data_IF_199203309725
#
_entry.id   IF_199203309725
#
_cell.length_a   1.000
_cell.length_b   1.000
_cell.length_c   1.000
_cell.angle_alpha   90.00
_cell.angle_beta   90.00
_cell.angle_gamma   90.00
#
_symmetry.space_group_name_H-M   'P 1'
#
loop_
_entity.id
_entity.type
_entity.pdbx_description
1 polymer ?
#
# COMPACT_ATOMS: atom_id res chain seq x y z
N UNK A 1 28.61 18.09 17.15
CA UNK A 1 27.46 18.17 16.16
C UNK A 1 27.18 16.66 15.39
N UNK A 2 26.67 15.48 15.87
CA UNK A 2 26.67 14.24 15.80
C UNK A 2 27.67 14.17 13.68
N UNK A 3 28.64 12.93 13.84
CA UNK A 3 28.22 12.37 11.98
C UNK A 3 27.17 11.51 11.80
N UNK A 4 26.99 10.51 13.34
CA UNK A 4 26.26 10.17 13.08
C UNK A 4 24.60 9.97 12.89
N UNK A 5 24.32 11.08 12.70
CA UNK A 5 23.02 11.78 12.77
C UNK A 5 22.77 12.64 10.97
N UNK A 6 23.64 12.83 10.44
CA UNK A 6 24.33 13.49 9.38
C UNK A 6 24.25 12.29 8.28
N UNK A 7 24.88 10.95 8.64
CA UNK A 7 24.38 9.30 7.88
C UNK A 7 23.24 9.11 7.70
N UNK A 8 22.66 9.60 8.94
CA UNK A 8 21.16 8.67 8.96
C UNK A 8 20.31 9.82 7.97
N UNK A 9 20.90 11.00 8.21
CA UNK A 9 19.57 12.26 7.14
C UNK A 9 19.94 12.19 5.50
N UNK A 10 21.24 11.94 5.44
CA UNK A 10 21.56 11.34 4.24
C UNK A 10 21.03 10.04 3.68
N UNK A 11 20.90 8.81 4.42
CA UNK A 11 20.34 7.97 3.68
C UNK A 11 18.78 8.37 4.18
N UNK A 12 18.25 9.07 4.79
CA UNK A 12 16.62 9.22 4.83
C UNK A 12 16.14 10.02 3.23
N UNK A 13 16.81 10.70 3.21
CA UNK A 13 17.49 11.65 1.98
C UNK A 13 17.19 11.02 -0.02
N UNK A 14 18.06 9.91 0.52
CA UNK A 14 18.10 8.90 -0.75
C UNK A 14 17.12 7.99 -0.73
N UNK A 15 16.37 7.71 0.51
CA UNK A 15 15.14 6.45 0.04
C UNK A 15 13.79 7.51 -0.25
N UNK A 16 14.09 9.08 0.29
CA UNK A 16 13.23 9.74 -0.35
C UNK A 16 13.27 10.36 -1.88
N UNK A 17 14.14 10.60 -2.17
CA UNK A 17 14.48 10.62 -3.49
C UNK A 17 14.38 9.90 -4.05
N UNK A 18 14.16 7.95 -4.31
CA UNK A 18 13.96 7.28 -4.97
C UNK A 18 12.83 6.54 -4.61
N UNK A 19 11.85 6.75 -3.87
CA UNK A 19 10.61 7.18 -3.71
C UNK A 19 9.84 8.31 -4.87
N UNK A 20 10.36 9.47 -4.65
CA UNK A 20 9.94 10.40 -5.51
C UNK A 20 10.76 10.18 -7.05
N UNK A 21 11.42 9.24 -7.34
CA UNK A 21 11.45 8.93 -9.06
C UNK A 21 10.44 7.65 -9.18
N UNK A 22 10.04 6.99 -8.03
CA UNK A 22 8.99 6.07 -8.26
C UNK A 22 7.71 6.46 -8.83
N UNK A 23 7.72 7.83 -8.37
CA UNK A 23 5.81 8.61 -8.40
C UNK A 23 6.40 9.44 -9.48
N UNK A 24 7.50 9.73 -9.89
CA UNK A 24 8.03 10.16 -11.24
C UNK A 24 7.72 9.36 -12.45
N UNK A 25 7.91 8.03 -12.51
CA UNK A 25 8.20 7.12 -12.98
C UNK A 25 6.23 6.72 -13.42
N UNK A 26 5.77 6.36 -12.66
CA UNK A 26 4.26 6.45 -12.50
C UNK A 26 3.88 7.46 -13.25
N UNK A 27 3.65 8.87 -12.72
CA UNK A 27 2.92 9.92 -13.44
C UNK A 27 3.55 9.74 -15.02
N UNK A 28 4.60 9.49 -15.61
CA UNK A 28 5.05 9.32 -17.04
C UNK A 28 4.08 8.23 -17.56
N UNK A 29 4.65 7.05 -16.82
CA UNK A 29 3.50 6.20 -17.54
C UNK A 29 1.92 6.00 -17.07
N UNK A 30 1.47 6.74 -16.46
CA UNK A 30 -0.33 7.51 -16.62
C UNK A 30 -0.27 8.73 -17.38
N UNK A 31 0.52 9.41 -17.67
CA UNK A 31 0.20 10.11 -18.75
C UNK A 31 0.31 9.60 -20.54
N UNK A 32 1.55 8.86 -20.45
CA UNK A 32 1.29 7.94 -21.82
C UNK A 32 0.25 6.88 -22.06
N UNK A 33 -0.16 6.38 -21.26
CA UNK A 33 -1.75 4.85 -21.15
C UNK A 33 -2.97 6.36 -21.53
N UNK A 34 -2.70 7.46 -20.64
CA UNK A 34 -4.14 8.54 -21.07
C UNK A 34 -4.08 9.02 -22.29
N UNK A 35 -2.74 9.41 -22.62
CA UNK A 35 -2.97 9.93 -24.15
C UNK A 35 -3.14 8.56 -25.53
N UNK A 36 -2.67 7.56 -24.99
CA UNK A 36 -3.20 6.28 -26.10
C UNK A 36 -4.81 6.35 -25.76
N UNK A 37 -5.30 6.25 -24.54
CA UNK A 37 -6.68 5.56 -24.83
C UNK A 37 -7.16 7.26 -25.59
N UNK A 38 -7.09 8.45 -24.93
CA UNK A 38 -7.52 9.41 -25.65
C UNK A 38 -7.83 9.76 -26.64
N UNK A 39 -6.61 9.27 -27.37
CA UNK A 39 -6.32 9.39 -28.72
C UNK A 39 -7.20 8.45 -29.63
N UNK A 40 -7.16 6.98 -28.87
CA UNK A 40 -8.30 6.06 -29.96
C UNK A 40 -9.88 6.45 -29.68
N UNK A 41 -10.28 7.01 -28.59
CA UNK A 41 -11.58 7.15 -28.11
C UNK A 41 -12.42 8.77 -29.05
N UNK A 42 -11.01 10.19 -29.08
CA UNK A 42 -11.26 10.89 -29.91
C UNK A 42 -11.42 9.99 -31.57
N UNK A 43 -10.68 9.01 -32.41
CA UNK A 43 -10.89 8.59 -33.26
C UNK A 43 -11.83 7.96 -33.71
N UNK A 44 -12.43 7.43 -32.59
CA UNK A 44 -13.85 7.29 -32.72
C UNK A 44 -15.53 8.13 -32.38
N UNK A 45 -14.84 9.32 -32.40
CA UNK A 45 -15.82 10.69 -32.78
C UNK A 45 -16.62 9.89 -30.65
N UNK A 46 -15.76 9.49 -30.22
CA UNK A 46 -16.03 9.84 -28.39
C UNK A 46 -15.85 11.26 -28.08
N UNK A 47 -17.32 11.32 -27.31
CA UNK A 47 -16.92 12.88 -26.86
C UNK A 47 -16.02 12.40 -24.91
N UNK A 48 -15.74 13.91 -24.29
CA UNK A 48 -15.17 13.70 -23.55
C UNK A 48 -16.08 13.06 -21.66
N UNK A 49 -17.37 13.32 -21.93
CA UNK A 49 -17.80 12.35 -20.94
C UNK A 49 -17.28 10.83 -20.70
N UNK A 50 -17.96 9.93 -22.25
CA UNK A 50 -17.64 8.80 -22.63
C UNK A 50 -16.32 8.56 -22.16
N UNK A 51 -15.04 9.41 -22.68
CA UNK A 51 -13.57 9.12 -21.94
C UNK A 51 -13.63 9.02 -20.41
N UNK A 52 -14.57 9.94 -19.70
CA UNK A 52 -14.41 9.83 -18.17
C UNK A 52 -14.77 8.35 -17.54
N UNK A 53 -16.31 8.37 -17.98
CA UNK A 53 -16.55 6.90 -17.49
C UNK A 53 -15.66 5.62 -17.82
N UNK A 54 -15.34 5.50 -19.15
CA UNK A 54 -14.42 4.40 -19.36
C UNK A 54 -13.23 4.69 -18.64
N UNK A 55 -12.64 5.72 -18.35
CA UNK A 55 -11.74 5.84 -17.30
C UNK A 55 -11.75 5.89 -16.00
N UNK A 56 -13.04 5.55 -15.36
CA UNK A 56 -13.38 5.11 -14.40
C UNK A 56 -13.71 3.38 -13.82
N UNK A 57 -14.22 3.23 -15.08
CA UNK A 57 -14.83 1.84 -15.30
C UNK A 57 -13.17 1.20 -15.54
N UNK A 58 -12.73 1.43 -16.07
CA UNK A 58 -10.96 0.50 -15.95
C UNK A 58 -10.06 1.27 -15.37
N UNK A 59 -10.59 1.74 -14.03
CA UNK A 59 -9.67 2.73 -13.55
C UNK A 59 -8.43 1.78 -12.53
N UNK A 60 -8.72 0.49 -11.84
CA UNK A 60 -7.82 -0.28 -11.76
C UNK A 60 -6.62 -0.81 -12.54
N UNK A 61 -7.60 -1.17 -14.11
CA UNK A 61 -6.59 -1.71 -14.91
C UNK A 61 -5.52 -0.85 -15.40
N UNK A 62 -5.54 0.60 -15.39
CA UNK A 62 -5.02 1.91 -15.29
C UNK A 62 -4.24 1.76 -14.52
N UNK A 63 -4.54 1.81 -13.24
CA UNK A 63 -3.87 1.89 -12.17
C UNK A 63 -2.68 0.79 -12.12
N UNK A 64 -2.99 -0.50 -12.19
CA UNK A 64 -2.49 -1.36 -12.49
C UNK A 64 -1.13 -1.52 -13.32
N UNK A 65 -1.51 -1.33 -14.73
CA UNK A 65 -0.58 -0.97 -16.01
C UNK A 65 0.45 0.30 -15.51
N UNK A 66 -0.15 1.26 -14.69
CA UNK A 66 0.93 1.99 -14.27
C UNK A 66 1.97 1.98 -13.58
N UNK A 67 1.75 1.33 -12.95
CA UNK A 67 2.28 0.39 -11.36
C UNK A 67 3.01 -0.47 -12.19
N UNK A 68 2.80 -1.72 -13.08
CA UNK A 68 3.55 -2.42 -13.18
C UNK A 68 4.90 -1.95 -14.14
N UNK A 69 4.63 -1.00 -14.88
CA UNK A 69 5.70 -0.38 -16.06
C UNK A 69 6.60 0.53 -15.11
N UNK A 70 6.42 1.50 -14.18
CA UNK A 70 6.78 2.11 -13.50
C UNK A 70 8.09 1.18 -12.35
N UNK A 71 7.32 -0.01 -11.85
CA UNK A 71 7.77 -0.58 -11.05
C UNK A 71 8.94 -1.87 -11.36
N UNK A 72 8.64 -1.79 -12.52
CA UNK A 72 9.46 -3.04 -13.53
C UNK A 72 10.54 -2.18 -14.01
N UNK A 73 10.35 -0.58 -14.22
CA UNK A 73 11.85 -0.26 -14.79
C UNK A 73 12.26 0.56 -13.46
N UNK A 74 11.55 0.71 -12.26
CA UNK A 74 12.39 0.96 -10.87
C UNK A 74 13.02 -0.49 -10.53
N UNK A 75 12.76 -1.54 -10.51
CA UNK A 75 13.73 -2.55 -10.22
C UNK A 75 14.81 -2.66 -10.89
N UNK A 76 14.95 -2.63 -12.38
CA UNK A 76 15.91 -2.82 -12.82
C UNK A 76 16.78 -1.21 -12.49
N UNK A 77 16.79 -0.45 -12.49
CA UNK A 77 17.39 0.67 -11.76
C UNK A 77 18.22 0.19 -10.33
N UNK A 78 17.52 -0.11 -9.48
CA UNK A 78 17.65 -1.09 -8.34
C UNK A 78 18.67 -1.94 -8.35
N UNK A 79 18.23 -2.69 -9.12
CA UNK A 79 19.39 -3.72 -10.07
C UNK A 79 20.63 -3.24 -10.36
N UNK A 80 20.81 -2.45 -10.64
CA UNK A 80 22.37 -1.63 -11.57
C UNK A 80 23.22 -1.36 -10.69
N UNK A 81 22.27 -0.19 -9.03
CA UNK A 81 22.88 -0.06 -8.36
C UNK A 81 22.82 -0.98 -7.05
N UNK A 82 22.52 -2.35 -7.62
CA UNK A 82 23.23 -3.66 -6.03
C UNK A 82 24.24 -4.19 -6.37
N UNK A 83 25.23 -4.64 -5.46
CA UNK A 83 26.63 -5.47 -5.91
C UNK A 83 26.25 -6.46 -5.67
N UNK A 84 24.49 -7.04 -5.95
CA UNK A 84 24.17 -8.24 -5.78
C UNK A 84 23.79 -8.81 -7.44
N UNK A 85 24.00 -10.18 -7.99
CA UNK A 85 23.89 -10.71 -8.92
C UNK A 85 22.12 -10.73 -9.00
N UNK A 86 21.55 -10.55 -7.85
CA UNK A 86 20.22 -10.61 -7.67
C UNK A 86 19.06 -10.38 -7.11
N UNK A 87 19.10 -9.35 -6.85
CA UNK A 87 18.16 -8.33 -5.76
C UNK A 87 16.96 -8.61 -5.41
N UNK A 88 16.14 -8.71 -6.78
CA UNK A 88 14.50 -9.43 -6.96
C UNK A 88 14.79 -10.87 -5.78
N UNK A 89 15.30 -11.66 -6.14
CA UNK A 89 15.65 -13.40 -5.60
C UNK A 89 15.84 -12.96 -4.44
N UNK A 90 16.64 -12.04 -4.06
CA UNK A 90 17.15 -11.74 -2.37
C UNK A 90 15.77 -10.62 -1.79
N UNK A 91 14.96 -10.00 -2.30
CA UNK A 91 14.29 -9.79 -1.61
C UNK A 91 13.33 -10.81 -1.37
N UNK A 92 12.82 -12.28 -1.51
CA UNK A 92 11.98 -13.29 -1.29
C UNK A 92 12.81 -14.23 -0.75
N UNK A 93 14.33 -14.15 -0.94
CA UNK A 93 15.08 -15.97 -0.29
C UNK A 93 15.27 -15.96 1.22
N UNK A 94 14.59 -14.47 1.85
CA UNK A 94 14.48 -14.58 3.18
C UNK A 94 13.36 -15.47 4.12
N UNK A 95 12.55 -16.22 2.76
CA UNK A 95 11.72 -17.45 3.16
C UNK A 95 10.23 -16.60 3.60
N UNK A 96 9.51 -17.36 3.49
CA UNK A 96 7.92 -16.94 4.50
C UNK A 96 8.42 -17.28 5.77
N UNK A 97 8.32 -15.91 6.66
CA UNK A 97 7.66 -16.07 8.07
C UNK A 97 6.49 -16.07 8.19
N UNK A 98 5.67 -16.88 9.12
CA UNK A 98 4.54 -17.16 9.38
C UNK A 98 4.09 -16.23 10.66
N UNK A 99 3.05 -15.30 10.24
CA UNK A 99 2.67 -14.59 11.65
C UNK A 99 2.66 -15.53 12.99
N UNK A 100 3.16 -14.69 14.10
CA UNK A 100 2.96 -15.19 15.27
C UNK A 100 2.05 -15.18 15.84
N UNK A 101 1.34 -15.61 16.97
CA UNK A 101 0.26 -15.33 17.80
C UNK A 101 -0.37 -13.79 18.06
N UNK A 102 0.70 -13.11 18.05
CA UNK A 102 0.68 -11.26 18.36
C UNK A 102 0.03 -10.95 17.09
N UNK A 103 0.28 -11.44 15.72
CA UNK A 103 0.07 -10.10 15.01
C UNK A 103 -1.85 -11.51 14.31
N UNK A 104 -1.66 -12.55 14.59
CA UNK A 104 -3.03 -12.74 13.94
C UNK A 104 -3.91 -12.05 15.05
N UNK A 105 -3.75 -11.98 16.96
CA UNK A 105 -4.22 -11.15 17.81
C UNK A 105 -4.44 -9.95 16.93
N UNK A 106 -3.38 -8.86 16.23
CA UNK A 106 -3.26 -7.56 15.82
C UNK A 106 -4.61 -7.32 14.98
N UNK A 107 -4.40 -8.54 13.94
CA UNK A 107 -5.46 -8.80 12.33
C UNK A 107 -6.86 -8.93 13.12
N UNK A 108 -6.60 -10.14 14.48
CA UNK A 108 -8.30 -10.33 14.73
C UNK A 108 -8.91 -9.06 15.41
N UNK A 109 -8.36 -7.81 16.12
CA UNK A 109 -8.46 -7.15 16.24
C UNK A 109 -9.10 -5.42 15.74
N UNK A 110 -7.77 -5.44 14.41
CA UNK A 110 -8.52 -4.92 13.67
C UNK A 110 -9.94 -5.27 12.64
N UNK A 111 -9.95 -6.80 12.64
CA UNK A 111 -11.05 -7.26 12.19
C UNK A 111 -12.34 -7.02 13.32
N UNK A 112 -12.73 -6.89 14.23
CA UNK A 112 -13.49 -6.95 15.22
C UNK A 112 -13.57 -5.55 15.35
N UNK A 113 -12.87 -4.94 15.56
CA UNK A 113 -13.05 -3.72 15.48
C UNK A 113 -14.01 -2.69 14.20
N UNK A 114 -13.28 -3.44 13.05
CA UNK A 114 -14.13 -2.93 11.70
C UNK A 114 -15.95 -3.35 11.78
N UNK A 115 -15.89 -4.73 12.24
CA UNK A 115 -16.94 -5.24 12.08
C UNK A 115 -18.15 -4.53 12.71
N UNK A 116 -17.85 -4.27 14.60
CA UNK A 116 -18.71 -3.67 15.43
C UNK A 116 -18.54 -2.14 14.88
N UNK A 117 -17.51 -1.84 14.60
CA UNK A 117 -17.49 -0.26 14.68
C UNK A 117 -18.45 0.38 13.33
N UNK A 118 -18.12 -0.76 12.39
CA UNK A 118 -19.02 -0.07 10.85
C UNK A 118 -20.25 -0.58 10.72
N UNK A 119 -20.97 -1.63 11.60
CA UNK A 119 -21.97 -2.07 11.38
C UNK A 119 -22.70 -2.57 10.01
N UNK A 120 -22.16 -3.53 9.26
CA UNK A 120 -21.90 -3.84 7.82
C UNK A 120 -23.78 -4.15 7.42
N UNK A 121 -24.26 -3.48 6.54
CA UNK A 121 -25.84 -3.91 6.18
C UNK A 121 -25.55 -4.21 4.37
N UNK A 122 -25.86 -4.55 3.85
CA UNK A 122 -26.00 -5.52 2.37
C UNK A 122 -26.52 -4.28 1.78
N UNK A 123 -25.30 -3.91 0.79
CA UNK A 123 -25.99 -2.31 -0.07
C UNK A 123 -26.67 -2.93 -1.34
N UNK A 124 -28.08 -2.57 -0.96
CA UNK A 124 -28.89 -2.54 -2.43
C UNK A 124 -28.43 -1.84 -3.31
N UNK A 125 -27.43 -0.77 -3.44
CA UNK A 125 -27.34 -0.24 -4.62
C UNK A 125 -25.77 -0.64 -5.63
N UNK A 126 -25.48 -1.83 -4.72
CA UNK A 126 -24.45 -2.55 -5.41
C UNK A 126 -24.36 -3.16 -6.67
N UNK A 127 -23.33 -2.31 -7.36
CA UNK A 127 -23.04 -2.56 -9.17
C UNK A 127 -21.98 -3.61 -9.50
N UNK A 128 -21.84 -4.23 -8.49
CA UNK A 128 -20.72 -5.34 -8.68
C UNK A 128 -20.97 -6.39 -8.97
N UNK A 129 -20.02 -7.16 -10.27
CA UNK A 129 -20.44 -8.50 -10.40
C UNK A 129 -19.56 -9.14 -9.62
N UNK A 130 -19.44 -10.38 -9.51
CA UNK A 130 -18.19 -11.55 -8.85
C UNK A 130 -17.14 -11.13 -9.40
N UNK A 131 -17.41 -11.36 -10.39
CA UNK A 131 -15.97 -11.14 -11.36
C UNK A 131 -15.21 -9.34 -11.38
N UNK A 132 -15.97 -8.46 -11.16
CA UNK A 132 -15.51 -7.33 -10.61
C UNK A 132 -15.00 -7.49 -9.29
N UNK A 133 -15.46 -7.59 -8.18
CA UNK A 133 -14.89 -8.22 -6.90
C UNK A 133 -13.58 -8.99 -6.91
N UNK A 134 -13.57 -9.99 -7.92
CA UNK A 134 -12.24 -11.04 -7.82
C UNK A 134 -11.20 -9.79 -8.71
N UNK A 135 -11.52 -9.16 -9.79
CA UNK A 135 -10.29 -8.32 -10.30
C UNK A 135 -10.05 -6.94 -9.25
N UNK A 136 -11.10 -6.83 -8.48
CA UNK A 136 -10.42 -5.98 -7.32
C UNK A 136 -9.85 -6.55 -6.26
N UNK A 137 -10.41 -7.25 -6.03
CA UNK A 137 -9.47 -8.01 -4.98
C UNK A 137 -7.52 -8.38 -5.29
N UNK A 138 -7.81 -8.87 -6.50
CA UNK A 138 -6.23 -8.71 -6.89
C UNK A 138 -5.44 -7.58 -7.51
N UNK A 139 -6.27 -6.86 -7.95
CA UNK A 139 -5.79 -5.38 -8.24
C UNK A 139 -5.14 -4.65 -7.20
N UNK A 140 -6.04 -4.81 -5.68
CA UNK A 140 -5.28 -3.72 -4.86
C UNK A 140 -4.19 -4.50 -3.89
N UNK A 141 -4.42 -6.09 -4.15
CA UNK A 141 -3.12 -7.07 -3.47
C UNK A 141 -2.06 -6.40 -4.23
N UNK A 142 -2.01 -6.42 -6.04
CA UNK A 142 -1.67 -5.75 -6.35
C UNK A 142 -0.40 -4.07 -6.40
N UNK A 143 -1.81 -3.59 -6.16
CA UNK A 143 -1.27 -1.97 -5.83
C UNK A 143 -0.62 -1.98 -4.55
N UNK A 144 -0.88 -2.79 -3.32
CA UNK A 144 -0.19 -2.54 -2.50
C UNK A 144 1.12 -3.48 -2.12
N UNK A 145 1.10 -4.44 -2.98
CA UNK A 145 1.95 -5.54 -2.46
C UNK A 145 3.31 -5.04 -3.97
N UNK A 146 2.93 -4.03 -4.43
CA UNK A 146 3.85 -3.30 -5.37
C UNK A 146 4.77 -2.14 -4.57
N UNK A 147 4.19 -1.26 -3.94
CA UNK A 147 4.88 -0.25 -2.95
C UNK A 147 5.42 -1.64 -2.47
N UNK A 148 5.19 -2.31 -1.26
CA UNK A 148 5.76 -2.87 -0.31
C UNK A 148 6.63 -3.22 -1.05
N UNK A 149 7.01 -4.07 -1.91
CA UNK A 149 8.09 -4.57 -2.59
C UNK A 149 9.57 -4.03 -3.34
N UNK A 150 9.01 -2.64 -3.51
CA UNK A 150 9.93 -1.47 -3.45
C UNK A 150 10.37 -0.69 -2.24
N UNK A 151 9.83 -0.69 -1.38
CA UNK A 151 9.92 -0.06 -0.20
C UNK A 151 10.91 -0.71 0.66
N UNK A 152 10.28 -2.47 0.42
CA UNK A 152 11.70 -3.51 1.19
C UNK A 152 13.20 -3.34 0.19
N UNK A 153 13.16 -2.72 -1.24
CA UNK A 153 14.65 -2.98 -1.97
C UNK A 153 15.06 -1.79 -1.32
N UNK A 154 14.19 -0.41 -1.31
CA UNK A 154 14.97 0.35 -0.83
C UNK A 154 15.35 0.61 0.80
N UNK A 155 14.91 -0.14 1.45
CA UNK A 155 15.25 -0.53 3.08
C UNK A 155 16.18 -1.46 3.11
N UNK A 156 16.39 -2.71 2.57
CA UNK A 156 17.68 -3.66 2.19
C UNK A 156 18.44 -2.56 1.71
N UNK A 157 18.76 -1.85 0.45
CA UNK A 157 20.39 -1.23 0.39
C UNK A 157 20.21 -0.19 1.04
N UNK A 158 19.00 0.70 1.52
CA UNK A 158 19.31 1.77 2.65
C UNK A 158 19.33 1.91 3.90
N UNK A 159 19.69 0.75 4.76
CA UNK A 159 19.08 0.51 5.71
C UNK A 159 19.33 1.37 6.69
N UNK A 160 18.02 1.78 7.99
CA UNK A 160 17.99 2.55 8.77
C UNK A 160 17.83 1.97 9.95
N UNK A 161 18.06 2.91 10.74
CA UNK A 161 18.23 2.56 12.69
C UNK A 161 16.24 2.61 12.68
N UNK A 162 16.05 1.33 13.39
CA UNK A 162 14.36 1.20 13.90
C UNK A 162 13.79 2.82 14.03
N UNK A 163 14.58 3.49 15.56
CA UNK A 163 14.21 5.05 15.49
C UNK A 163 13.97 5.98 14.22
N UNK A 164 14.84 5.83 13.59
CA UNK A 164 14.55 6.85 12.06
C UNK A 164 13.84 6.29 11.40
N UNK A 165 13.22 4.87 10.67
CA UNK A 165 12.53 4.21 10.35
C UNK A 165 11.37 4.26 10.71
N UNK A 166 10.87 4.31 11.98
CA UNK A 166 9.72 4.65 12.40
C UNK A 166 8.81 6.05 12.13
N UNK A 167 9.66 6.69 11.83
CA UNK A 167 9.81 8.59 12.02
C UNK A 167 9.42 8.86 9.96
N UNK A 168 10.63 7.77 9.50
CA UNK A 168 10.44 8.36 8.44
C UNK A 168 9.02 7.59 7.21
N UNK A 169 8.84 6.36 8.44
CA UNK A 169 7.34 5.71 7.25
C UNK A 169 6.17 6.53 7.54
N UNK A 170 5.42 7.04 8.40
CA UNK A 170 4.61 7.99 8.24
C UNK A 170 5.24 8.94 6.97
N UNK A 171 6.02 9.73 6.74
CA UNK A 171 6.58 10.73 5.83
C UNK A 171 6.49 10.30 4.24
N UNK A 172 6.87 9.02 4.36
CA UNK A 172 7.33 8.37 3.12
C UNK A 172 5.47 7.69 2.91
N UNK A 173 4.66 7.08 3.89
CA UNK A 173 3.10 7.00 3.68
C UNK A 173 2.49 8.38 2.98
N UNK A 174 2.90 8.96 3.36
CA UNK A 174 2.08 10.95 3.13
C UNK A 174 2.53 11.20 1.73
N UNK A 175 3.61 11.05 1.38
CA UNK A 175 4.08 11.76 0.16
C UNK A 175 3.70 10.66 -0.63
N UNK A 176 3.47 9.19 -0.86
CA UNK A 176 3.52 8.75 -1.73
C UNK A 176 1.69 8.92 -2.31
N UNK A 177 1.25 9.07 -0.82
CA UNK A 177 -0.87 9.44 -1.11
C UNK A 177 -0.90 10.48 -1.41
N UNK A 178 0.27 11.55 -1.78
CA UNK A 178 -0.36 13.13 -1.51
C UNK A 178 0.31 12.47 -3.52
N UNK A 179 1.30 12.28 -3.96
CA UNK A 179 1.58 12.42 -5.55
C UNK A 179 0.66 11.51 -5.81
N UNK A 180 0.60 9.75 -5.40
CA UNK A 180 -0.41 8.82 -6.36
C UNK A 180 -1.99 9.80 -6.37
N UNK A 181 -2.45 10.49 -5.58
CA UNK A 181 -4.01 11.08 -5.48
C UNK A 181 -4.07 12.06 -6.99
N UNK A 182 -2.47 12.75 -7.15
CA UNK A 182 -2.69 13.92 -8.25
C UNK A 182 -2.14 13.13 -9.43
N UNK A 183 -1.49 11.65 -9.59
CA UNK A 183 -1.16 11.09 -10.58
C UNK A 183 -2.67 10.89 -11.38
N UNK A 184 -3.53 9.48 -10.29
CA UNK A 184 -4.44 8.94 -10.22
C UNK A 184 -5.37 9.55 -9.65
N UNK A 185 -6.28 10.73 -10.73
CA UNK A 185 -7.86 11.72 -10.31
C UNK A 185 -9.04 11.25 -9.92
N UNK A 186 -8.91 9.81 -10.62
CA UNK A 186 -10.72 9.63 -11.02
C UNK A 186 -10.79 8.56 -9.63
N UNK A 187 -9.70 7.86 -8.70
CA UNK A 187 -9.42 7.85 -7.67
C UNK A 187 -10.17 8.21 -6.59
N UNK A 188 -11.37 8.10 -6.25
CA UNK A 188 -12.14 8.60 -5.53
C UNK A 188 -12.07 8.50 -4.23
N UNK A 189 -11.57 7.32 -3.77
CA UNK A 189 -11.30 6.73 -1.99
C UNK A 189 -9.80 7.01 -1.97
N UNK A 190 -9.05 7.58 -2.40
CA UNK A 190 -7.22 8.03 -1.74
C UNK A 190 -7.46 8.71 -0.92
N UNK A 191 -7.99 8.28 0.51
CA UNK A 191 -7.80 8.89 1.89
C UNK A 191 -6.94 8.41 3.06
N UNK A 192 -7.05 9.26 3.80
CA UNK A 192 -6.24 8.56 4.96
C UNK A 192 -6.28 7.41 5.51
N UNK A 193 -7.08 5.94 4.67
CA UNK A 193 -7.75 4.63 4.74
C UNK A 193 -6.07 4.39 4.41
N UNK A 194 -6.24 4.80 3.05
CA UNK A 194 -4.94 4.49 2.15
C UNK A 194 -3.35 5.07 2.64
N UNK A 195 -3.20 5.86 3.30
CA UNK A 195 -2.10 6.54 4.47
C UNK A 195 -2.13 5.22 5.67
N UNK A 196 -2.86 5.24 6.29
CA UNK A 196 -2.77 4.19 7.45
C UNK A 196 -2.74 2.51 7.22
N UNK A 197 -2.74 2.46 6.15
CA UNK A 197 -2.66 1.32 5.48
C UNK A 197 -1.31 0.85 5.31
N UNK A 198 -0.88 2.28 3.86
CA UNK A 198 0.91 2.23 4.10
C UNK A 198 1.75 2.32 5.11
N UNK A 199 1.17 3.30 6.14
CA UNK A 199 2.40 3.05 7.28
C UNK A 199 1.98 1.91 7.95
N UNK A 200 1.07 0.94 8.70
CA UNK A 200 1.23 -0.35 8.71
C UNK A 200 2.14 -1.02 8.19
N UNK A 201 2.07 -1.41 6.56
CA UNK A 201 2.95 -1.94 6.16
C UNK A 201 4.47 -2.14 5.68
N UNK A 202 4.63 -0.47 6.05
CA UNK A 202 6.05 -0.16 6.00
C UNK A 202 6.58 -0.84 8.09
N UNK A 203 5.58 -0.50 8.87
CA UNK A 203 5.61 -0.94 10.39
C UNK A 203 6.11 -2.47 9.91
N UNK A 204 5.51 -3.14 9.39
CA UNK A 204 5.89 -4.73 8.85
C UNK A 204 6.24 -5.25 8.46
N UNK A 205 7.11 -4.59 7.82
CA UNK A 205 8.48 -4.62 6.71
C UNK A 205 9.52 -4.62 7.96
N UNK A 206 9.49 -3.62 8.42
CA UNK A 206 10.34 -3.74 9.65
C UNK A 206 10.13 -4.49 11.06
N UNK A 207 9.21 -5.47 10.59
CA UNK A 207 9.28 -6.37 12.25
C UNK A 207 10.02 -7.14 12.06
N UNK A 208 10.35 -7.80 11.23
CA UNK A 208 11.58 -9.52 11.44
C UNK A 208 11.98 -9.01 10.15
N UNK A 209 13.42 -8.79 10.33
CA UNK A 209 14.30 -8.48 9.43
C UNK A 209 14.28 -7.81 7.75
N UNK A 210 13.37 -7.17 7.74
CA UNK A 210 12.82 -6.75 6.41
C UNK A 210 12.63 -8.21 5.48
N UNK A 211 11.23 -8.62 5.51
CA UNK A 211 10.27 -9.30 5.29
C UNK A 211 9.57 -9.51 4.44
N UNK A 212 8.78 -9.62 3.55
CA UNK A 212 7.96 -9.29 2.85
C UNK A 212 6.77 -10.05 2.99
N UNK A 213 7.03 -11.46 3.86
CA UNK A 213 5.40 -12.14 3.78
C UNK A 213 4.33 -11.74 5.30
N UNK A 214 4.67 -10.49 5.94
CA UNK A 214 4.15 -10.13 6.80
C UNK A 214 3.45 -9.01 6.39
N UNK A 215 3.80 -7.84 5.97
CA UNK A 215 3.13 -7.10 4.95
C UNK A 215 1.89 -7.59 4.08
N UNK A 216 2.39 -8.88 3.24
CA UNK A 216 1.69 -9.91 2.30
C UNK A 216 0.45 -10.52 3.34
N UNK A 217 0.58 -11.13 4.69
CA UNK A 217 -0.29 -11.64 5.07
C UNK A 217 -1.49 -10.55 5.34
N UNK A 218 -1.13 -9.12 6.12
CA UNK A 218 -1.60 -8.20 6.16
C UNK A 218 -2.73 -7.51 5.18
N UNK A 219 -2.58 -7.60 3.51
CA UNK A 219 -2.75 -7.31 3.05
C UNK A 219 -3.83 -8.04 2.65
N UNK A 220 -3.05 -9.56 1.76
CA UNK A 220 -4.34 -10.73 1.98
C UNK A 220 -5.55 -10.67 2.74
N UNK A 221 -4.94 -10.46 3.81
CA UNK A 221 -6.20 -11.46 5.07
C UNK A 221 -6.98 -10.39 5.63
N UNK A 222 -6.58 -8.79 5.33
CA UNK A 222 -7.31 -7.98 5.90
C UNK A 222 -7.91 -6.48 4.26
N UNK A 223 -6.59 -6.14 3.89
CA UNK A 223 -6.64 -4.86 3.28
C UNK A 223 -7.63 -5.25 2.24
N UNK A 224 -7.11 -6.33 0.42
CA UNK A 224 -8.02 -6.64 0.42
C UNK A 224 -9.12 -7.60 0.23
N UNK A 225 -9.36 -8.10 1.08
CA UNK A 225 -11.03 -8.67 1.68
C UNK A 225 -11.72 -7.10 1.82
N UNK A 226 -11.27 -6.44 2.65
CA UNK A 226 -12.14 -4.88 2.84
C UNK A 226 -12.32 -4.22 2.28
N UNK A 227 -11.42 -4.40 0.82
CA UNK A 227 -11.93 -3.32 -0.01
C UNK A 227 -12.84 -3.72 -1.34
N UNK A 228 -12.89 -5.31 -0.90
CA UNK A 228 -14.17 -5.68 -2.04
C UNK A 228 -15.25 -5.53 -0.95
N UNK A 229 -14.86 -6.27 0.21
CA UNK A 229 -16.42 -6.17 1.17
C UNK A 229 -17.05 -4.87 1.36
N UNK A 230 -16.42 -4.19 1.92
CA UNK A 230 -16.83 -2.94 2.69
C UNK A 230 -16.07 -1.43 2.17
N UNK A 231 -15.75 -1.28 0.87
CA UNK A 231 -14.87 0.11 0.63
C UNK A 231 -14.44 0.58 0.63
N UNK A 232 -13.08 -0.09 1.17
CA UNK A 232 -11.80 0.59 1.63
C UNK A 232 -11.10 -0.05 0.07
N UNK A 233 -11.80 0.35 -1.24
CA UNK A 233 -11.30 0.46 -2.43
C UNK A 233 -10.35 1.53 -2.39
N UNK A 234 -9.55 1.89 -3.10
CA UNK A 234 -9.18 3.29 -3.44
C UNK A 234 -9.16 3.65 -4.02
N UNK A 235 -9.32 3.08 -5.21
CA UNK A 235 -10.04 3.40 -6.56
C UNK A 235 -11.56 4.05 -7.00
N UNK A 236 -12.15 2.75 -6.37
CA UNK A 236 -13.93 2.80 -6.70
C UNK A 236 -14.23 3.12 -5.11
N UNK A 237 -13.75 3.49 -4.18
CA UNK A 237 -14.41 3.26 -2.93
C UNK A 237 -15.23 2.48 -2.70
N UNK A 238 -16.60 2.81 -2.52
CA UNK A 238 -18.15 2.54 -2.09
C UNK A 238 -18.78 1.62 -2.86
N UNK A 239 -18.58 2.59 -4.74
CA UNK A 239 -19.62 1.87 -5.54
C UNK A 239 -19.62 0.85 -5.50
N UNK A 240 -18.50 -0.23 -5.72
CA UNK A 240 -18.22 -1.78 -5.83
C UNK A 240 -17.93 -2.32 -4.66
N UNK A 241 -18.30 -2.16 -3.59
CA UNK A 241 -18.87 -3.13 -2.37
C UNK A 241 -19.57 -3.67 -1.57
N UNK A 242 -19.30 -4.87 -1.39
CA UNK A 242 -21.21 -5.47 -1.13
C UNK A 242 -22.09 -4.88 0.18
N UNK A 243 -20.91 -4.51 1.01
CA UNK A 243 -21.58 -3.97 2.29
C UNK A 243 -20.74 -2.70 2.83
N UNK A 244 -22.30 -1.94 2.96
CA UNK A 244 -21.86 -0.27 3.08
C UNK A 244 -22.10 -0.56 4.76
N UNK A 245 -21.21 -0.22 5.03
CA UNK A 245 -20.66 0.60 6.94
C UNK A 245 -22.04 2.07 7.25
N UNK A 246 -22.59 0.99 7.90
CA UNK A 246 -23.94 1.97 8.76
C UNK A 246 -23.24 3.29 9.37
N UNK A 247 -22.13 3.35 9.67
CA UNK A 247 -21.14 4.33 10.33
C UNK A 247 -20.09 4.37 9.68
N UNK A 248 -19.67 5.91 9.31
CA UNK A 248 -18.68 6.40 8.62
C UNK A 248 -17.40 5.93 9.37
N UNK A 249 -16.80 4.97 9.29
CA UNK A 249 -15.52 4.78 10.18
C UNK A 249 -14.42 5.47 9.44
N UNK A 250 -14.38 6.74 9.81
CA UNK A 250 -13.76 7.99 9.80
C UNK A 250 -12.46 7.39 10.07
N UNK A 251 -11.11 8.24 9.07
CA UNK A 251 -9.76 8.03 8.62
C UNK A 251 -8.89 8.03 10.19
N UNK A 252 -9.65 8.96 11.05
CA UNK A 252 -8.66 9.00 12.11
C UNK A 252 -8.68 7.45 12.96
N UNK A 253 -10.43 7.63 13.36
CA UNK A 253 -10.71 6.35 13.75
C UNK A 253 -10.01 4.79 13.25
N UNK A 254 -9.45 4.76 12.24
CA UNK A 254 -9.00 3.54 11.73
C UNK A 254 -7.61 3.84 12.12
N UNK A 255 -6.85 5.00 11.99
CA UNK A 255 -5.99 5.36 12.43
C UNK A 255 -5.49 4.94 13.95
N UNK A 256 -6.34 5.50 14.52
CA UNK A 256 -6.23 4.80 16.06
C UNK A 256 -6.03 3.22 16.36
N UNK A 257 -7.19 2.67 15.04
CA UNK A 257 -7.04 1.38 15.64
C UNK A 257 -5.85 0.70 15.38
N UNK A 258 -5.06 0.70 14.01
CA UNK A 258 -3.68 0.32 13.54
C UNK A 258 -2.66 0.99 14.38
N UNK A 259 -2.35 2.51 15.20
CA UNK A 259 -1.93 2.64 16.28
C UNK A 259 -1.68 1.78 17.34
N UNK A 260 -2.82 1.53 17.74
CA UNK A 260 -3.17 0.38 19.19
C UNK A 260 -2.72 -0.78 18.44
N UNK A 261 -2.44 -1.70 17.28
CA UNK A 261 -2.24 -2.63 16.80
C UNK A 261 -0.91 -2.71 17.04
N UNK A 262 0.02 -1.62 16.12
CA UNK A 262 1.23 -1.14 16.36
C UNK A 262 1.85 -1.23 17.65
N UNK A 263 1.31 -0.14 18.42
CA UNK A 263 1.77 -0.55 19.83
C UNK A 263 1.75 -1.90 20.54
N UNK A 264 0.40 -2.65 20.63
CA UNK A 264 0.39 -4.09 21.29
C UNK A 264 1.33 -4.61 20.66
N UNK A 265 1.98 -4.81 19.36
CA UNK A 265 3.22 -5.56 18.78
C UNK A 265 4.49 -4.97 19.16
N UNK A 266 4.50 -3.93 19.27
CA UNK A 266 6.12 -3.02 19.90
C UNK A 266 6.06 -3.56 21.42
N UNK A 267 4.88 -3.42 22.79
CA UNK A 267 4.67 -4.11 23.66
C UNK A 267 5.39 -5.44 23.96
N UNK A 268 5.10 -6.34 23.11
CA UNK A 268 4.93 -7.66 23.25
C UNK A 268 6.35 -7.81 22.79
N UNK A 269 6.87 -7.41 21.71
CA UNK A 269 8.42 -7.10 21.58
C UNK A 269 9.53 -7.40 22.51
N UNK A 270 9.29 -5.99 23.46
CA UNK A 270 9.78 -5.76 24.51
C UNK A 270 9.87 -6.86 26.08
N UNK A 271 8.70 -7.23 25.64
CA UNK A 271 8.59 -8.53 26.98
C UNK A 271 9.17 -9.58 26.35
N UNK A 272 9.09 -10.32 25.41
CA UNK A 272 9.29 -11.63 24.91
C UNK A 272 11.38 -11.36 24.52
N UNK A 273 11.78 -9.74 24.40
CA UNK A 273 13.53 -9.70 24.75
C UNK A 273 13.55 -9.98 25.95
N UNK A 274 12.86 -9.25 27.18
CA UNK A 274 13.03 -9.25 28.34
C UNK A 274 13.07 -10.98 28.93
N UNK A 275 11.98 -11.46 28.41
CA UNK A 275 11.91 -13.01 29.17
C UNK A 275 12.83 -13.86 28.90
N UNK A 276 13.38 -13.54 27.56
CA UNK A 276 14.71 -14.68 26.65
C UNK A 276 16.09 -13.63 27.59
N UNK A 277 16.05 -12.53 28.54
CA UNK A 277 17.52 -12.39 29.47
C UNK A 277 17.40 -12.28 30.46
N UNK A 278 16.29 -12.76 31.25
CA UNK A 278 16.13 -13.39 32.40
C UNK A 278 16.02 -14.56 32.91
#
# INVERSE_FOLDING_TARGET
MNQRLAVHLKTSLKQLGLVLILCALQWVFFNIIMSVVTFFHFKLDHGLNIINEWVFYNGWEIVTLTKLFSVWIFLKFLMVSSSQRSPIKNLFLGGIVFPGKEILIALGGIYFFFIFAGGGNLDPSFKGSFVQSVLTFFAVIFYYMSTVIILLGIQKQYPLREKYRLLLAPLIALIILALEREIFPFAKAMNSLVFSNLVLCQFLIGWRKYNWSLPSIFILGFIAPCAVLTGLDPVYGKEYSLFNLSQNIGGVLYFVILFLSASYLIYKRKTDKTALLA
#
